data_IF_470456310247
#
_entry.id   IF_470456310247
#
_cell.length_a   1.000
_cell.length_b   1.000
_cell.length_c   1.000
_cell.angle_alpha   90.00
_cell.angle_beta   90.00
_cell.angle_gamma   90.00
#
_symmetry.space_group_name_H-M   'P 1'
#
loop_
_entity.id
_entity.type
_entity.pdbx_description
1 polymer ?
#
# COMPACT_ATOMS: atom_id res chain seq x y z
N UNK A 1 49.87 41.78 -47.02
CA UNK A 1 49.38 41.17 -47.56
C UNK A 1 49.01 40.07 -46.49
N UNK A 2 48.15 40.33 -45.66
CA UNK A 2 47.13 39.69 -44.65
C UNK A 2 45.98 39.00 -44.91
N UNK A 3 45.45 39.36 -46.28
CA UNK A 3 43.70 38.39 -46.34
C UNK A 3 43.74 37.44 -47.36
N UNK A 4 44.75 36.66 -47.44
CA UNK A 4 44.65 35.49 -47.89
C UNK A 4 45.01 34.02 -47.39
N UNK A 5 45.29 34.27 -45.65
CA UNK A 5 45.90 33.17 -45.23
C UNK A 5 44.72 32.75 -44.40
N UNK A 6 43.23 33.39 -44.03
CA UNK A 6 42.21 33.21 -43.27
C UNK A 6 41.15 32.51 -43.96
N UNK A 7 41.14 32.69 -45.29
CA UNK A 7 39.75 32.07 -46.40
C UNK A 7 40.00 30.62 -46.78
N UNK A 8 41.83 29.80 -46.72
CA UNK A 8 41.49 28.68 -46.82
C UNK A 8 41.77 27.95 -45.29
N UNK A 9 41.50 28.60 -44.31
CA UNK A 9 41.35 27.64 -42.87
C UNK A 9 39.86 27.58 -42.52
N UNK A 10 39.31 28.41 -42.74
CA UNK A 10 38.04 28.87 -42.51
C UNK A 10 36.80 27.67 -42.90
N UNK A 11 36.93 27.27 -44.20
CA UNK A 11 36.48 26.28 -45.25
C UNK A 11 36.76 24.96 -44.72
N UNK A 12 37.64 24.27 -44.62
CA UNK A 12 37.70 23.18 -43.31
C UNK A 12 37.33 23.26 -42.22
N UNK A 13 37.86 23.97 -41.47
CA UNK A 13 36.59 24.46 -40.33
C UNK A 13 35.33 24.21 -40.11
N UNK A 14 34.58 24.76 -40.62
CA UNK A 14 33.32 24.65 -41.45
C UNK A 14 32.63 23.76 -41.39
N UNK A 15 33.27 22.39 -42.15
CA UNK A 15 33.30 21.42 -42.96
C UNK A 15 32.95 19.89 -42.05
N UNK A 16 34.16 20.16 -40.78
CA UNK A 16 34.61 19.89 -39.75
C UNK A 16 33.27 19.70 -38.63
N UNK A 17 32.63 21.28 -38.73
CA UNK A 17 32.01 21.56 -37.76
C UNK A 17 30.69 20.70 -38.18
N UNK A 18 30.47 20.43 -39.46
CA UNK A 18 29.17 19.62 -40.09
C UNK A 18 28.87 18.54 -39.80
N UNK A 19 30.22 18.42 -40.16
CA UNK A 19 30.66 16.47 -40.64
C UNK A 19 30.11 16.07 -38.83
N UNK A 20 30.82 16.73 -37.38
CA UNK A 20 30.67 16.45 -36.68
C UNK A 20 29.16 16.38 -35.79
N UNK A 21 28.54 17.46 -36.53
CA UNK A 21 26.82 17.40 -36.25
C UNK A 21 26.34 15.68 -36.58
N UNK A 22 26.78 15.52 -38.17
CA UNK A 22 26.08 14.12 -38.27
C UNK A 22 26.58 13.21 -37.68
N UNK A 23 27.52 13.07 -36.90
CA UNK A 23 28.51 11.91 -36.29
C UNK A 23 28.41 12.24 -34.98
N UNK A 24 27.73 12.38 -34.11
CA UNK A 24 27.83 12.92 -32.30
C UNK A 24 26.43 12.88 -32.30
N UNK A 25 26.45 10.65 -31.51
CA UNK A 25 25.83 10.14 -30.69
C UNK A 25 24.80 10.75 -29.85
N UNK A 26 23.17 10.77 -30.37
CA UNK A 26 22.40 11.08 -29.57
C UNK A 26 22.39 10.92 -28.08
N UNK A 27 22.63 12.93 -27.33
CA UNK A 27 22.44 12.81 -26.09
C UNK A 27 21.46 12.99 -25.70
N UNK A 28 21.12 11.51 -25.32
CA UNK A 28 19.59 11.59 -24.30
C UNK A 28 19.93 12.80 -22.97
N UNK A 29 19.65 14.13 -23.37
CA UNK A 29 19.74 14.72 -22.18
C UNK A 29 18.81 14.26 -21.48
N UNK A 30 19.33 14.14 -19.91
CA UNK A 30 18.51 14.10 -19.01
C UNK A 30 18.24 14.74 -18.29
N UNK A 31 17.03 15.66 -18.69
CA UNK A 31 15.91 16.15 -17.80
C UNK A 31 15.66 15.69 -16.46
N UNK A 32 16.36 15.64 -15.53
CA UNK A 32 15.98 16.01 -14.23
C UNK A 32 14.91 16.84 -13.93
N UNK A 33 13.48 16.57 -14.03
CA UNK A 33 12.94 17.95 -13.44
C UNK A 33 12.85 17.50 -12.02
N UNK A 34 13.24 18.51 -11.07
CA UNK A 34 12.92 18.29 -9.81
C UNK A 34 11.78 17.84 -9.55
N UNK A 35 11.49 17.03 -8.58
CA UNK A 35 10.31 17.04 -8.25
C UNK A 35 9.07 18.21 -7.97
N UNK A 36 8.03 18.44 -8.25
CA UNK A 36 7.12 19.40 -7.56
C UNK A 36 6.99 18.74 -5.83
N UNK A 37 6.33 19.98 -5.32
CA UNK A 37 5.84 19.47 -3.84
C UNK A 37 4.47 18.88 -4.11
N UNK A 38 4.74 17.76 -3.89
CA UNK A 38 4.31 16.01 -3.02
C UNK A 38 4.42 15.42 -4.26
N UNK A 39 4.90 15.48 -4.97
CA UNK A 39 5.88 14.19 -6.02
C UNK A 39 7.08 13.44 -5.61
N UNK A 40 6.77 11.86 -5.06
CA UNK A 40 8.01 11.69 -4.77
C UNK A 40 9.27 10.94 -6.20
N UNK A 41 10.63 11.40 -5.62
CA UNK A 41 11.66 11.39 -6.45
C UNK A 41 11.66 9.84 -7.24
N UNK A 42 11.05 8.59 -6.66
CA UNK A 42 10.56 7.48 -7.68
C UNK A 42 9.94 7.53 -8.91
N UNK A 43 8.68 8.48 -8.88
CA UNK A 43 7.81 8.55 -10.05
C UNK A 43 8.63 9.66 -10.86
N UNK A 44 9.75 10.35 -10.87
CA UNK A 44 10.61 10.39 -12.13
C UNK A 44 11.25 9.13 -12.92
N UNK A 45 11.30 8.45 -12.27
CA UNK A 45 12.03 7.22 -12.84
C UNK A 45 11.19 6.05 -13.82
N UNK A 46 10.62 6.02 -13.36
CA UNK A 46 9.09 5.15 -13.63
C UNK A 46 8.65 5.85 -15.07
N UNK A 47 8.20 6.58 -15.40
CA UNK A 47 7.73 7.43 -16.60
C UNK A 47 8.08 6.99 -17.52
N UNK A 48 9.54 6.80 -18.26
CA UNK A 48 10.46 6.83 -19.23
C UNK A 48 10.37 5.47 -19.88
N UNK A 49 10.17 4.11 -18.98
CA UNK A 49 10.27 3.03 -19.36
C UNK A 49 8.72 2.71 -19.98
N UNK A 50 7.30 3.05 -19.10
CA UNK A 50 6.09 2.58 -19.12
C UNK A 50 5.51 2.87 -20.96
N UNK A 51 5.85 4.38 -21.27
CA UNK A 51 5.68 4.88 -22.60
C UNK A 51 5.26 4.28 -23.84
N UNK A 52 6.57 3.42 -23.43
CA UNK A 52 6.89 1.92 -24.31
C UNK A 52 5.76 0.59 -24.65
N UNK A 53 5.04 0.77 -23.39
CA UNK A 53 4.62 -0.95 -23.78
C UNK A 53 3.12 -0.56 -23.74
N UNK A 54 2.45 0.30 -24.47
CA UNK A 54 1.27 0.95 -24.57
C UNK A 54 0.07 0.27 -23.08
N UNK A 55 0.59 0.54 -21.92
CA UNK A 55 0.15 0.09 -20.36
C UNK A 55 -0.34 0.94 -19.85
N UNK A 56 -1.16 1.76 -19.44
CA UNK A 56 -1.28 3.30 -18.66
C UNK A 56 -1.47 2.72 -17.11
N UNK A 57 0.14 2.62 -16.54
CA UNK A 57 0.00 2.36 -15.58
C UNK A 57 -0.06 3.78 -14.57
N UNK A 58 -0.79 3.74 -13.66
CA UNK A 58 -0.99 5.17 -13.02
C UNK A 58 -0.98 4.61 -11.19
N UNK A 59 -0.19 5.80 -10.24
CA UNK A 59 -0.82 5.40 -8.72
C UNK A 59 -1.97 4.76 -8.20
N UNK A 60 -2.21 3.50 -7.68
CA UNK A 60 -3.45 3.02 -7.26
C UNK A 60 -4.13 3.98 -6.18
N UNK A 61 -5.52 4.36 -6.48
CA UNK A 61 -6.55 5.32 -5.95
C UNK A 61 -6.61 4.06 -4.78
N UNK A 62 -6.91 3.98 -3.75
CA UNK A 62 -7.27 3.80 -2.60
C UNK A 62 -8.76 4.91 -1.53
N UNK A 63 -9.55 4.06 -1.53
CA UNK A 63 -10.71 4.61 -1.10
C UNK A 63 -10.81 4.23 0.45
N UNK A 64 -10.99 4.86 1.20
CA UNK A 64 -11.57 4.50 2.47
C UNK A 64 -12.96 4.96 3.30
N UNK A 65 -13.64 3.97 3.53
CA UNK A 65 -14.82 4.02 4.34
C UNK A 65 -14.12 3.86 6.16
N UNK A 66 -15.01 4.62 6.42
CA UNK A 66 -14.74 4.53 7.81
C UNK A 66 -16.07 4.18 8.71
N UNK A 67 -17.35 3.48 7.90
CA UNK A 67 -18.83 3.87 8.77
C UNK A 67 -18.55 2.99 9.95
N UNK A 68 -18.08 2.01 10.16
CA UNK A 68 -17.60 0.89 10.85
C UNK A 68 -17.33 1.90 11.94
N UNK A 69 -16.07 2.55 12.21
CA UNK A 69 -16.13 3.43 13.28
C UNK A 69 -16.83 4.55 13.50
N UNK A 70 -17.92 5.00 12.41
CA UNK A 70 -18.89 5.60 12.97
C UNK A 70 -20.01 4.92 13.96
N UNK A 71 -19.99 4.07 13.19
CA UNK A 71 -21.48 2.91 13.64
C UNK A 71 -20.96 2.73 15.26
N UNK A 72 -19.49 2.45 15.83
CA UNK A 72 -18.95 2.31 16.76
C UNK A 72 -19.52 3.43 17.64
N UNK A 73 -19.09 4.50 17.42
CA UNK A 73 -19.01 6.10 18.17
C UNK A 73 -20.52 6.66 18.16
N UNK A 74 -21.50 6.13 17.67
CA UNK A 74 -23.13 6.20 17.31
C UNK A 74 -23.36 5.19 18.34
N UNK A 75 -23.37 4.28 18.90
CA UNK A 75 -23.76 2.92 19.79
C UNK A 75 -22.86 3.77 21.29
N UNK A 76 -21.67 4.40 21.26
CA UNK A 76 -21.17 5.02 22.57
C UNK A 76 -21.85 6.62 22.55
N UNK A 77 -22.28 6.75 21.96
CA UNK A 77 -23.20 8.26 22.40
C UNK A 77 -24.70 7.85 22.72
N UNK A 78 -25.25 7.21 21.92
CA UNK A 78 -26.72 5.95 22.32
C UNK A 78 -26.52 5.74 23.69
N UNK A 79 -25.60 5.14 23.83
CA UNK A 79 -25.33 4.83 25.26
C UNK A 79 -25.33 5.50 26.53
N UNK A 80 -23.85 6.77 26.76
CA UNK A 80 -23.61 7.49 27.18
C UNK A 80 -25.55 8.57 27.67
N UNK A 81 -25.83 8.40 26.61
CA UNK A 81 -27.47 9.70 26.74
C UNK A 81 -28.20 9.06 27.38
N UNK A 82 -28.52 7.38 27.41
CA UNK A 82 -29.36 6.23 28.00
C UNK A 82 -28.83 6.42 29.59
N UNK A 83 -27.36 6.35 29.89
CA UNK A 83 -27.27 6.18 31.61
C UNK A 83 -27.21 7.21 31.90
N UNK A 84 -27.16 8.64 31.38
CA UNK A 84 -27.71 9.88 32.00
C UNK A 84 -29.64 10.04 32.31
N UNK A 85 -30.26 9.09 31.53
CA UNK A 85 -31.55 9.19 31.71
C UNK A 85 -32.21 8.14 32.42
N UNK A 86 -31.31 7.39 33.10
CA UNK A 86 -31.18 6.12 34.07
C UNK A 86 -30.54 6.71 35.37
N UNK A 87 -30.56 8.20 35.25
CA UNK A 87 -29.80 8.52 37.02
C UNK A 87 -29.10 7.68 37.30
N UNK A 88 -28.54 6.31 36.75
CA UNK A 88 -27.84 5.59 37.52
C UNK A 88 -28.06 4.49 38.65
N UNK A 89 -29.44 4.32 38.23
CA UNK A 89 -30.15 3.35 39.57
C UNK A 89 -30.05 2.25 39.16
N UNK A 90 -29.89 1.67 37.57
CA UNK A 90 -29.57 0.28 36.71
C UNK A 90 -28.37 -0.04 37.66
N UNK A 91 -28.48 -1.41 38.20
CA UNK A 91 -26.90 -2.09 38.72
C UNK A 91 -26.33 -2.77 37.61
N UNK A 92 -25.15 -2.14 37.54
CA UNK A 92 -23.81 -2.61 37.00
C UNK A 92 -23.97 -3.38 36.02
N UNK A 93 -24.50 -3.62 34.56
CA UNK A 93 -23.97 -4.23 33.50
C UNK A 93 -24.16 -2.81 32.28
N UNK A 94 -23.52 -1.94 32.63
CA UNK A 94 -23.66 -1.07 31.07
C UNK A 94 -22.26 -1.63 30.89
N UNK A 95 -22.30 -2.22 29.90
CA UNK A 95 -21.18 -3.06 28.89
C UNK A 95 -20.84 -1.27 28.01
N UNK A 96 -19.71 -1.41 29.28
CA UNK A 96 -18.60 -0.88 28.96
C UNK A 96 -18.04 -1.43 27.87
N UNK A 97 -18.70 -1.30 26.69
CA UNK A 97 -17.70 -1.52 25.03
C UNK A 97 -16.20 -1.19 25.55
N UNK A 98 -15.25 -1.82 25.16
CA UNK A 98 -13.80 -1.05 25.53
C UNK A 98 -13.88 0.06 24.44
N UNK A 99 -13.97 0.12 23.63
CA UNK A 99 -14.50 0.89 22.65
C UNK A 99 -15.11 2.47 22.99
N UNK A 100 -16.02 2.34 24.09
CA UNK A 100 -16.69 3.37 24.63
C UNK A 100 -15.93 3.97 26.06
N UNK A 101 -14.79 3.56 26.08
CA UNK A 101 -14.28 4.17 27.42
C UNK A 101 -13.72 5.44 27.21
N UNK A 102 -13.23 6.31 28.16
CA UNK A 102 -13.21 7.61 27.91
C UNK A 102 -11.68 7.79 27.76
N UNK A 103 -10.70 6.68 28.19
CA UNK A 103 -9.22 7.19 28.46
C UNK A 103 -8.89 6.39 27.18
N UNK A 104 -9.24 4.89 26.97
CA UNK A 104 -8.67 4.09 26.44
C UNK A 104 -9.35 3.88 24.79
N UNK A 105 -11.07 3.72 25.12
CA UNK A 105 -11.83 3.49 23.90
C UNK A 105 -11.66 4.78 22.44
N UNK A 106 -12.52 4.70 21.90
CA UNK A 106 -12.63 5.83 20.71
C UNK A 106 -13.22 6.95 20.60
N UNK A 107 -12.92 8.41 20.53
CA UNK A 107 -13.50 9.79 20.38
C UNK A 107 -13.45 10.32 18.78
N UNK A 108 -14.23 11.37 18.94
CA UNK A 108 -14.35 11.82 17.68
C UNK A 108 -12.57 12.69 17.21
N UNK A 109 -11.77 12.82 18.34
CA UNK A 109 -10.35 13.26 18.14
C UNK A 109 -9.46 12.03 18.32
N UNK A 110 -9.53 10.91 18.26
CA UNK A 110 -9.09 9.53 18.10
C UNK A 110 -9.48 9.19 16.48
N UNK A 111 -10.90 9.62 16.19
CA UNK A 111 -11.10 9.39 14.89
C UNK A 111 -10.55 9.78 13.78
N UNK A 112 -10.50 11.87 14.15
CA UNK A 112 -9.73 12.61 13.31
C UNK A 112 -8.15 12.17 13.28
N UNK A 113 -7.29 12.05 14.43
CA UNK A 113 -6.18 11.51 14.06
C UNK A 113 -6.11 10.31 13.20
N UNK A 114 -6.25 9.20 13.53
CA UNK A 114 -7.07 7.91 12.88
C UNK A 114 -6.77 8.11 11.18
N UNK A 115 -7.70 8.83 10.87
CA UNK A 115 -8.40 9.20 9.05
C UNK A 115 -7.56 9.73 8.57
N UNK A 116 -7.77 11.56 9.22
CA UNK A 116 -7.09 12.56 8.55
C UNK A 116 -5.48 12.68 9.14
N UNK A 117 -5.03 11.67 9.39
CA UNK A 117 -3.48 12.07 9.66
C UNK A 117 -2.65 10.82 9.25
N UNK A 118 -3.06 9.58 10.21
CA UNK A 118 -2.44 8.92 10.30
C UNK A 118 -2.24 8.01 9.22
N UNK A 119 -3.85 7.46 9.31
CA UNK A 119 -4.34 6.22 7.73
C UNK A 119 -3.55 7.00 6.33
N UNK A 120 -4.16 8.33 6.48
CA UNK A 120 -3.23 9.45 4.93
C UNK A 120 -1.98 8.79 5.05
N UNK A 121 -1.25 9.29 5.93
CA UNK A 121 0.03 9.15 5.90
C UNK A 121 0.39 7.38 5.50
N UNK A 122 0.12 6.65 5.77
CA UNK A 122 0.02 4.99 5.75
C UNK A 122 -0.27 4.67 4.47
N UNK A 123 -1.41 5.70 3.84
CA UNK A 123 -2.11 4.98 2.40
C UNK A 123 -0.92 5.77 1.12
N UNK A 124 -0.54 7.04 2.11
CA UNK A 124 0.56 7.28 0.72
C UNK A 124 1.75 6.71 0.60
N UNK A 125 2.39 6.06 1.78
CA UNK A 125 3.80 4.69 1.93
C UNK A 125 3.43 3.76 0.75
N UNK A 126 1.77 3.46 -0.04
CA UNK A 126 1.72 2.80 -0.78
C UNK A 126 1.18 3.33 -2.33
N UNK A 127 0.67 4.34 -2.59
CA UNK A 127 0.19 4.92 -3.77
C UNK A 127 1.30 5.69 -3.93
N UNK A 128 2.64 6.11 -3.42
CA UNK A 128 3.70 6.41 -3.85
C UNK A 128 4.64 5.64 -4.37
N UNK A 129 4.34 4.18 -4.27
CA UNK A 129 5.30 2.81 -4.78
C UNK A 129 4.39 2.21 -5.15
N UNK A 130 2.70 2.18 -5.70
CA UNK A 130 2.17 0.96 -6.26
C UNK A 130 1.66 1.82 -7.36
N UNK A 131 2.02 1.56 -8.59
CA UNK A 131 1.21 1.29 -9.55
C UNK A 131 0.48 0.77 -10.07
N UNK A 132 -0.95 0.74 -10.39
CA UNK A 132 -1.74 -0.22 -11.52
C UNK A 132 -2.05 0.10 -12.62
N UNK A 133 -2.48 -1.10 -13.17
CA UNK A 133 -2.73 -0.98 -15.08
C UNK A 133 -4.21 -0.81 -15.02
N UNK A 134 -4.62 0.44 -15.33
CA UNK A 134 -6.04 0.81 -15.72
C UNK A 134 -6.27 -0.07 -16.62
N UNK A 135 -7.73 -0.82 -16.32
CA UNK A 135 -8.76 -1.52 -17.19
C UNK A 135 -9.44 -0.61 -17.92
N UNK A 136 -10.06 -0.74 -19.20
CA UNK A 136 -10.82 0.54 -19.51
C UNK A 136 -12.20 -0.61 -18.81
N UNK A 137 -13.10 0.07 -18.41
CA UNK A 137 -14.58 0.01 -18.08
C UNK A 137 -14.68 -0.60 -17.11
N UNK A 138 -13.55 -1.16 -15.87
CA UNK A 138 -13.68 -2.44 -14.51
C UNK A 138 -12.87 -1.60 -13.48
N UNK A 139 -13.15 -0.61 -12.33
CA UNK A 139 -13.06 -1.05 -11.01
C UNK A 139 -14.39 -0.46 -10.31
N UNK A 140 -15.73 -1.26 -10.01
CA UNK A 140 -17.05 -1.10 -9.67
C UNK A 140 -16.73 -1.45 -7.96
N UNK A 141 -15.91 -1.36 -7.26
CA UNK A 141 -16.28 -2.25 -5.76
C UNK A 141 -17.84 -1.65 -5.32
N UNK A 142 -18.13 -2.68 -5.31
CA UNK A 142 -19.73 -2.73 -4.79
C UNK A 142 -20.07 -3.58 -3.63
N UNK A 143 -20.60 -3.09 -2.72
CA UNK A 143 -20.65 -4.11 -1.23
C UNK A 143 -21.46 -4.77 -1.45
N UNK A 144 -22.54 -5.12 -2.77
CA UNK A 144 -22.74 -6.98 -2.64
C UNK A 144 -22.03 -7.85 -3.77
N UNK A 145 -20.74 -7.25 -4.09
CA UNK A 145 -19.41 -8.52 -4.59
C UNK A 145 -18.87 -8.60 -3.16
N UNK A 146 -18.94 -8.25 -2.25
CA UNK A 146 -18.33 -8.00 -1.00
C UNK A 146 -18.86 -9.79 -0.67
N UNK A 147 -20.17 -10.47 -1.09
CA UNK A 147 -20.28 -11.61 -1.25
C UNK A 147 -19.27 -12.87 -1.80
N UNK A 148 -18.18 -13.29 -1.24
CA UNK A 148 -17.78 -14.89 -1.19
C UNK A 148 -16.47 -14.74 0.09
N UNK A 149 -16.48 -13.85 1.20
CA UNK A 149 -15.66 -14.07 2.37
C UNK A 149 -16.74 -14.29 3.50
N UNK A 150 -17.45 -15.18 3.95
CA UNK A 150 -18.23 -15.60 5.24
C UNK A 150 -16.96 -15.51 6.36
N UNK A 151 -17.10 -14.85 7.11
CA UNK A 151 -16.31 -14.47 8.50
C UNK A 151 -16.24 -12.95 8.70
N UNK A 152 -15.56 -12.40 8.79
CA UNK A 152 -15.48 -10.97 9.38
C UNK A 152 -15.64 -9.67 8.52
N UNK A 153 -15.66 -10.14 7.17
CA UNK A 153 -16.03 -8.83 6.25
C UNK A 153 -17.70 -8.85 6.18
N UNK A 154 -18.53 -10.04 6.60
CA UNK A 154 -20.54 -9.89 6.63
C UNK A 154 -20.24 -8.45 7.11
N UNK A 155 -19.82 -7.73 7.80
CA UNK A 155 -20.22 -6.66 8.83
C UNK A 155 -20.13 -5.12 8.30
N UNK A 156 -19.61 -5.40 6.38
CA UNK A 156 -19.68 -4.15 5.74
C UNK A 156 -20.62 -3.89 5.51
N UNK A 157 -21.71 -5.24 5.17
CA UNK A 157 -22.69 -5.07 4.45
C UNK A 157 -23.90 -4.39 5.14
N UNK A 158 -23.63 -4.32 7.03
CA UNK A 158 -24.45 -3.68 7.33
C UNK A 158 -24.26 -2.13 7.68
N UNK A 159 -22.55 -2.15 7.42
CA UNK A 159 -22.49 -0.42 7.52
C UNK A 159 -22.87 0.25 6.16
N UNK A 160 -22.36 0.01 5.36
CA UNK A 160 -22.89 0.62 3.80
C UNK A 160 -23.53 -0.50 2.46
N UNK A 161 -24.49 -0.30 3.42
CA UNK A 161 -25.89 -1.41 2.53
C UNK A 161 -26.11 -0.35 1.07
N UNK A 162 -25.80 -1.29 -0.02
CA UNK A 162 -26.27 -0.78 -1.69
C UNK A 162 -25.19 0.56 -1.58
N UNK A 163 -23.77 1.02 -1.28
CA UNK A 163 -22.93 1.61 -1.26
C UNK A 163 -21.90 0.68 -3.02
N UNK A 164 -21.66 1.88 -3.54
CA UNK A 164 -20.96 1.83 -5.12
C UNK A 164 -19.32 2.70 -4.85
N UNK A 165 -18.47 1.87 -5.18
CA UNK A 165 -17.31 2.82 -5.40
C UNK A 165 -17.02 2.83 -6.72
N UNK A 166 -17.12 3.71 -7.24
CA UNK A 166 -16.87 3.64 -9.15
C UNK A 166 -15.86 4.18 -9.37
N UNK A 167 -14.97 4.74 -8.25
CA UNK A 167 -13.65 5.94 -8.90
C UNK A 167 -12.48 5.12 -8.38
N UNK A 168 -12.40 4.25 -7.82
CA UNK A 168 -11.48 3.34 -6.47
C UNK A 168 -10.99 2.24 -7.17
N UNK A 169 -9.89 2.32 -6.89
CA UNK A 169 -8.99 0.93 -7.31
C UNK A 169 -8.84 -0.34 -6.58
N UNK A 170 -9.09 0.19 -5.31
CA UNK A 170 -8.65 -0.37 -3.99
C UNK A 170 -10.11 0.27 -2.70
N UNK A 171 -10.96 -0.30 -2.00
CA UNK A 171 -11.55 0.11 -0.97
C UNK A 171 -11.13 -0.47 0.11
N UNK A 172 -10.43 0.27 1.03
CA UNK A 172 -10.25 0.26 2.61
C UNK A 172 -11.51 0.61 3.44
N UNK A 173 -11.84 -0.37 4.29
CA UNK A 173 -12.82 -0.57 5.34
C UNK A 173 -12.51 -0.42 6.59
N UNK A 174 -12.64 0.78 7.31
CA UNK A 174 -12.17 1.03 8.82
C UNK A 174 -13.02 0.23 9.74
N UNK A 175 -12.28 -0.29 10.83
CA UNK A 175 -13.58 -1.01 12.10
C UNK A 175 -12.35 -1.17 12.90
N UNK A 176 -13.11 -1.49 14.13
CA UNK A 176 -12.47 -1.25 15.82
C UNK A 176 -12.38 -3.24 16.05
N UNK A 177 -11.44 -3.54 17.02
CA UNK A 177 -10.58 -3.99 17.73
C UNK A 177 -10.54 -3.68 18.94
N UNK A 178 -10.92 -4.79 19.73
CA UNK A 178 -10.82 -4.83 21.05
C UNK A 178 -9.29 -5.08 21.50
N UNK A 179 -8.38 -5.70 21.11
CA UNK A 179 -7.40 -6.51 21.15
C UNK A 179 -5.88 -6.53 19.83
N UNK A 180 -6.52 -6.37 18.88
CA UNK A 180 -5.22 -6.32 18.18
C UNK A 180 -5.42 -5.57 16.71
N UNK A 181 -5.07 -5.40 15.87
CA UNK A 181 -4.46 -4.74 14.66
C UNK A 181 -4.79 -5.84 13.42
N UNK A 182 -5.72 -5.98 13.17
CA UNK A 182 -6.22 -6.96 12.20
C UNK A 182 -6.18 -6.34 10.26
N UNK A 183 -5.94 -7.00 9.75
CA UNK A 183 -6.53 -6.82 7.93
C UNK A 183 -7.01 -8.31 7.40
N UNK A 184 -8.02 -8.45 6.54
CA UNK A 184 -8.69 -8.92 6.06
C UNK A 184 -9.39 -8.59 4.57
N UNK A 185 -8.79 -9.38 3.85
CA UNK A 185 -9.62 -8.96 1.83
C UNK A 185 -10.53 -9.38 2.01
N UNK A 186 -11.43 -8.44 1.28
CA UNK A 186 -13.13 -8.73 1.47
C UNK A 186 -13.69 -8.95 0.14
N UNK A 187 -12.95 -8.06 -0.85
CA UNK A 187 -13.22 -8.84 -2.39
C UNK A 187 -11.69 -8.77 -3.11
N UNK A 188 -12.48 -9.50 -4.51
CA UNK A 188 -11.11 -9.61 -5.20
C UNK A 188 -11.67 -9.32 -7.04
N UNK A 189 -10.97 -8.61 -7.74
CA UNK A 189 -11.69 -8.96 -9.10
C UNK A 189 -11.65 -10.86 -9.90
N UNK A 190 -11.67 -10.40 -11.04
CA UNK A 190 -11.45 -11.82 -11.90
C UNK A 190 -10.32 -12.43 -12.08
N UNK A 191 -8.93 -11.89 -12.17
CA UNK A 191 -7.63 -12.06 -11.94
C UNK A 191 -7.47 -12.62 -10.60
N UNK A 192 -8.43 -12.90 -9.57
CA UNK A 192 -8.00 -12.39 -8.21
C UNK A 192 -7.21 -11.01 -7.40
N UNK A 193 -6.84 -10.10 -8.22
CA UNK A 193 -6.31 -8.92 -7.49
C UNK A 193 -7.12 -8.50 -6.12
N UNK A 194 -6.92 -8.07 -5.09
CA UNK A 194 -7.45 -7.44 -4.22
C UNK A 194 -8.05 -6.11 -4.34
N UNK A 195 -9.45 -6.13 -3.90
CA UNK A 195 -10.34 -4.83 -4.58
C UNK A 195 -10.64 -4.48 -3.24
N UNK A 196 -11.20 -4.96 -2.06
CA UNK A 196 -10.95 -4.49 -1.23
C UNK A 196 -10.72 -5.12 0.13
N UNK A 197 -10.32 -4.73 1.64
CA UNK A 197 -9.93 -5.07 2.66
C UNK A 197 -10.87 -4.43 3.91
N UNK A 198 -11.03 -5.02 4.70
CA UNK A 198 -11.19 -4.69 5.63
C UNK A 198 -9.85 -4.58 7.57
N UNK A 199 -9.70 -3.46 7.50
CA UNK A 199 -8.79 -3.18 8.62
C UNK A 199 -9.33 -2.65 9.67
N UNK A 200 -9.22 -3.26 11.17
CA UNK A 200 -9.34 -3.23 12.96
C UNK A 200 -8.26 -2.35 13.10
N UNK A 201 -8.82 -1.51 13.80
CA UNK A 201 -7.85 -0.68 14.60
C UNK A 201 -8.14 -0.72 16.43
N UNK A 202 -6.92 -1.17 16.77
CA UNK A 202 -7.15 -0.84 18.68
C UNK A 202 -7.37 0.75 19.30
N UNK A 203 -8.32 1.32 19.70
CA UNK A 203 -8.67 2.87 20.01
C UNK A 203 -7.51 3.06 20.95
N UNK A 204 -7.36 2.26 21.87
CA UNK A 204 -5.91 3.03 23.26
C UNK A 204 -4.71 2.81 22.31
N UNK A 205 -4.55 2.07 20.99
CA UNK A 205 -2.83 2.26 20.31
C UNK A 205 -3.30 3.86 19.22
N UNK A 206 -4.06 4.21 19.03
CA UNK A 206 -4.00 5.52 18.47
C UNK A 206 -3.57 6.36 18.89
N UNK A 207 -1.91 6.41 18.46
CA UNK A 207 -0.79 7.54 18.94
C UNK A 207 -0.30 8.26 17.85
N UNK A 208 -0.11 9.03 17.63
CA UNK A 208 0.26 9.98 16.40
C UNK A 208 2.19 9.75 16.48
N UNK A 209 2.45 8.43 15.55
CA UNK A 209 3.99 8.41 15.83
C UNK A 209 4.20 7.72 14.64
N UNK A 210 5.64 7.63 14.31
CA UNK A 210 6.09 7.04 13.22
C UNK A 210 5.13 5.72 12.93
N UNK A 211 5.35 5.29 14.24
CA UNK A 211 5.45 3.74 14.43
C UNK A 211 3.71 3.06 13.85
N UNK A 212 3.06 3.48 14.54
CA UNK A 212 2.18 3.41 14.33
C UNK A 212 1.59 3.73 13.19
N UNK A 213 1.85 4.55 12.14
CA UNK A 213 1.99 4.82 10.19
C UNK A 213 2.68 3.82 9.90
N UNK A 214 3.47 3.17 10.84
CA UNK A 214 4.23 2.18 9.71
C UNK A 214 3.55 1.13 10.42
N UNK A 215 2.83 0.81 11.12
CA UNK A 215 1.91 -0.43 11.25
C UNK A 215 0.93 -0.40 10.20
N UNK A 216 0.08 0.51 10.64
CA UNK A 216 -0.86 0.53 9.55
C UNK A 216 -0.81 0.68 8.08
N UNK A 217 0.27 0.93 7.55
CA UNK A 217 0.78 0.88 6.58
C UNK A 217 1.06 -0.75 5.77
N UNK A 218 2.01 -1.55 7.04
CA UNK A 218 1.92 -2.68 7.01
C UNK A 218 0.40 -3.53 6.97
N UNK A 219 -0.29 -3.57 7.44
CA UNK A 219 -1.80 -4.06 7.46
C UNK A 219 -2.42 -3.62 6.26
N UNK A 220 -2.03 -1.83 5.72
CA UNK A 220 -2.43 -2.03 4.29
C UNK A 220 -1.82 -2.93 3.08
N UNK A 221 -0.84 -3.59 3.68
CA UNK A 221 0.14 -4.33 3.04
C UNK A 221 -0.61 -5.60 2.39
N UNK A 222 -0.72 -6.56 3.78
CA UNK A 222 -1.53 -7.41 3.70
C UNK A 222 -3.20 -7.36 2.98
N UNK A 223 -3.54 -5.95 3.46
CA UNK A 223 -5.17 -6.18 2.45
C UNK A 223 -4.67 -5.48 0.78
N UNK A 224 -3.88 -4.89 0.36
CA UNK A 224 -3.42 -5.31 -1.11
C UNK A 224 -2.88 -6.01 -1.59
N UNK A 225 -2.91 -7.31 -0.89
CA UNK A 225 -2.44 -9.04 -1.33
C UNK A 225 -0.71 -9.55 -1.19
N UNK A 226 -0.38 -8.77 0.06
CA UNK A 226 0.85 -9.29 0.38
C UNK A 226 0.34 -10.17 1.56
N UNK A 227 0.37 -11.72 1.00
CA UNK A 227 -0.26 -12.77 1.48
C UNK A 227 0.50 -14.05 0.85
N UNK A 228 0.94 -14.78 1.95
CA UNK A 228 1.99 -16.32 1.28
C UNK A 228 0.98 -17.17 0.45
N UNK A 229 -0.43 -17.18 0.85
CA UNK A 229 -1.15 -18.36 0.30
C UNK A 229 -1.41 -17.65 -1.25
N UNK A 230 -1.48 -16.24 -0.99
CA UNK A 230 -1.36 -15.44 -2.93
C UNK A 230 -0.39 -16.23 -3.58
N UNK A 231 1.07 -15.38 -2.97
CA UNK A 231 2.60 -16.00 -3.63
C UNK A 231 2.56 -17.33 -4.20
N UNK A 232 2.07 -18.48 -2.72
CA UNK A 232 1.98 -19.45 -3.75
C UNK A 232 1.09 -19.92 -4.50
N UNK A 233 0.30 -19.32 -4.64
CA UNK A 233 -1.32 -19.35 -6.27
C UNK A 233 -0.16 -19.18 -7.15
N UNK A 234 0.45 -18.14 -7.37
CA UNK A 234 0.91 -17.44 -8.44
C UNK A 234 2.37 -18.08 -8.64
N UNK A 235 2.96 -19.40 -7.84
CA UNK A 235 4.35 -20.13 -7.90
C UNK A 235 5.31 -19.33 -7.74
N UNK A 236 5.66 -18.29 -6.89
CA UNK A 236 5.98 -17.29 -6.62
C UNK A 236 7.09 -17.81 -5.30
N UNK A 237 6.69 -18.88 -4.71
CA UNK A 237 7.40 -19.65 -2.87
C UNK A 237 8.23 -20.92 -3.81
N UNK A 238 9.26 -20.77 -3.27
CA UNK A 238 10.51 -21.91 -3.18
C UNK A 238 10.59 -22.37 -2.00
N UNK A 239 10.57 -23.98 -1.63
CA UNK A 239 10.89 -24.41 -0.80
C UNK A 239 12.45 -24.84 -1.04
N UNK A 240 13.14 -24.39 0.32
CA UNK A 240 14.72 -25.05 0.32
C UNK A 240 15.08 -25.34 1.80
N UNK A 241 16.42 -25.59 1.94
CA UNK A 241 16.90 -25.89 2.68
C UNK A 241 18.11 -25.07 3.11
N UNK A 242 18.30 -24.59 4.27
CA UNK A 242 19.38 -23.45 4.92
C UNK A 242 20.51 -24.16 5.94
N UNK A 243 21.75 -24.50 5.53
CA UNK A 243 22.63 -25.29 6.46
C UNK A 243 22.73 -24.64 7.82
N UNK A 244 21.93 -25.46 8.98
CA UNK A 244 21.96 -24.75 10.39
C UNK A 244 20.44 -24.24 10.44
N UNK A 245 19.71 -23.97 9.84
CA UNK A 245 18.39 -23.63 10.24
C UNK A 245 17.36 -24.25 9.68
N UNK A 246 17.41 -25.40 8.56
CA UNK A 246 16.38 -26.29 8.42
C UNK A 246 15.64 -25.81 7.34
N UNK A 247 14.56 -26.43 6.99
CA UNK A 247 13.63 -25.78 5.65
C UNK A 247 13.17 -24.68 5.85
N UNK A 248 13.55 -23.65 4.86
CA UNK A 248 12.90 -22.45 4.65
C UNK A 248 11.82 -22.02 3.44
N UNK A 249 11.51 -21.12 3.37
CA UNK A 249 10.85 -20.62 2.28
C UNK A 249 11.29 -19.41 2.21
N UNK A 250 11.45 -19.06 0.51
CA UNK A 250 11.68 -18.40 0.03
C UNK A 250 10.53 -17.21 -1.23
N UNK A 251 10.63 -16.35 -1.69
CA UNK A 251 10.10 -15.64 -2.14
C UNK A 251 10.83 -15.00 -3.46
N UNK A 252 10.74 -16.08 -4.65
CA UNK A 252 11.63 -16.67 -6.03
C UNK A 252 10.74 -16.06 -6.87
N UNK A 253 11.45 -15.05 -6.90
CA UNK A 253 11.17 -14.02 -8.28
C UNK A 253 12.43 -13.59 -9.01
N UNK A 254 12.50 -13.16 -10.68
CA UNK A 254 13.73 -12.12 -10.89
C UNK A 254 13.50 -11.19 -10.04
N UNK A 255 12.14 -10.29 -9.94
CA UNK A 255 12.85 -8.76 -9.37
C UNK A 255 12.83 -8.83 -7.92
N UNK A 256 12.86 -9.94 -7.21
CA UNK A 256 13.17 -10.20 -5.75
C UNK A 256 14.40 -10.29 -5.87
N UNK A 257 15.19 -11.08 -6.42
CA UNK A 257 16.62 -11.57 -6.77
C UNK A 257 17.13 -10.31 -6.75
N UNK A 258 16.70 -9.30 -7.65
CA UNK A 258 17.82 -8.20 -8.00
C UNK A 258 17.72 -7.13 -7.02
N UNK A 259 16.43 -7.21 -6.67
CA UNK A 259 16.17 -6.10 -5.50
C UNK A 259 17.49 -6.70 -4.13
N UNK A 260 17.45 -8.65 -3.72
CA UNK A 260 18.40 -8.52 -2.60
C UNK A 260 19.59 -8.45 -2.85
N UNK A 261 19.64 -8.54 -4.51
CA UNK A 261 21.60 -8.38 -4.73
C UNK A 261 21.92 -6.85 -4.41
N UNK A 262 20.84 -5.92 -4.52
CA UNK A 262 21.05 -4.55 -4.74
C UNK A 262 21.13 -3.95 -3.20
N UNK A 263 20.22 -4.97 -2.13
CA UNK A 263 20.34 -4.67 -0.86
C UNK A 263 21.01 -5.08 0.32
N UNK A 264 22.02 -5.95 0.21
CA UNK A 264 22.51 -6.72 0.61
C UNK A 264 24.17 -6.63 0.16
N UNK A 265 24.27 -5.90 -0.89
CA UNK A 265 25.32 -6.15 -1.89
C UNK A 265 25.80 -7.49 -1.86
N UNK A 266 24.93 -8.19 -2.73
CA UNK A 266 25.68 -9.79 -2.81
C UNK A 266 25.15 -9.92 -4.48
N UNK A 267 26.80 -10.37 -4.81
CA UNK A 267 26.54 -10.73 -6.26
C UNK A 267 26.69 -12.52 -6.21
N UNK A 268 26.56 -13.24 -5.11
CA UNK A 268 26.21 -14.43 -5.59
C UNK A 268 24.96 -14.88 -5.68
N UNK A 269 25.12 -16.13 -6.08
CA UNK A 269 23.34 -16.57 -6.30
C UNK A 269 22.42 -16.66 -5.50
N UNK A 270 21.58 -15.79 -4.81
CA UNK A 270 20.36 -15.53 -4.16
C UNK A 270 19.26 -16.20 -4.71
N UNK A 271 18.38 -17.17 -3.63
CA UNK A 271 17.30 -17.95 -4.21
C UNK A 271 16.18 -17.28 -3.97
N UNK A 272 16.09 -15.75 -3.58
CA UNK A 272 15.31 -15.09 -2.97
C UNK A 272 15.13 -14.71 -1.60
N UNK A 273 13.87 -13.82 -1.13
CA UNK A 273 14.27 -13.37 0.01
C UNK A 273 13.05 -14.21 1.34
N UNK A 274 13.77 -14.15 1.69
CA UNK A 274 13.24 -15.46 2.85
C UNK A 274 11.82 -14.93 3.69
N UNK A 275 10.78 -15.49 3.66
CA UNK A 275 9.49 -15.68 4.44
C UNK A 275 10.13 -15.85 5.97
N UNK A 276 9.31 -15.31 7.17
CA UNK A 276 9.52 -15.28 8.45
C UNK A 276 9.49 -17.19 8.71
N UNK A 277 10.14 -17.53 9.42
CA UNK A 277 9.87 -18.86 9.63
C UNK A 277 9.58 -19.46 10.85
N UNK A 278 9.98 -18.23 11.98
CA UNK A 278 9.73 -18.76 13.40
C UNK A 278 8.12 -18.26 14.10
N UNK A 279 7.74 -19.11 14.74
CA UNK A 279 6.47 -19.01 15.29
C UNK A 279 5.22 -19.75 14.18
N UNK A 280 3.59 -19.11 14.94
CA UNK A 280 2.89 -19.67 14.20
C UNK A 280 2.29 -18.66 13.26
N UNK A 281 1.09 -19.19 12.27
CA UNK A 281 -0.25 -18.57 11.65
C UNK A 281 0.66 -17.08 11.28
N UNK A 282 0.20 -15.85 11.39
CA UNK A 282 0.01 -14.80 11.04
C UNK A 282 1.94 -14.10 10.86
N UNK A 283 2.68 -14.99 11.88
CA UNK A 283 3.89 -14.31 11.85
C UNK A 283 4.90 -14.94 10.36
N UNK A 284 3.93 -16.12 9.83
CA UNK A 284 5.03 -16.24 8.59
C UNK A 284 4.36 -15.67 7.35
N UNK A 285 3.63 -14.98 7.59
CA UNK A 285 2.98 -13.91 6.60
C UNK A 285 4.07 -12.72 6.10
N UNK A 286 4.97 -12.98 6.48
CA UNK A 286 5.86 -11.54 6.89
C UNK A 286 7.57 -12.02 6.04
N UNK A 287 8.51 -10.91 5.63
CA UNK A 287 9.81 -11.03 5.29
C UNK A 287 10.61 -11.47 6.85
N UNK A 288 11.41 -12.57 6.29
CA UNK A 288 11.93 -12.67 7.81
C UNK A 288 12.87 -11.66 8.09
N UNK A 289 12.81 -11.99 9.71
CA UNK A 289 13.16 -10.54 10.49
C UNK A 289 14.79 -10.39 10.61
N UNK A 290 15.52 -11.42 10.64
CA UNK A 290 16.96 -11.52 10.94
C UNK A 290 17.55 -11.22 9.39
#
# INVERSE_FOLDING_TARGET
MENYFMRHLLYPVLLLFLLLCCAGTSFSAVVQHLPQRGESALHAYTVANLEKSGRNWKPIHIEVSAEGVNNVLRDCDRKRALAEQLKGTGTRRYDDSVFCDNKTGITDEKKDLLLNKLLLAAIKLHTDRLNIEQKEGEVVVSTSTINSFSGECGVIKAWEHKKSFSNADFVLFVGLDESEMSTIVCSQDLEERPTSALIKFVPKDIVDTRHFVRTAAHEIAHGLGFEVTRMRKLELIKYGALRGKGKVTAVDSKIMQEKMREHYDCHLDITGMYMEDEGDGRRKLHWERR
#
